data_IF_161721894883
#
_entry.id   IF_161721894883
#
_cell.length_a   1.000
_cell.length_b   1.000
_cell.length_c   1.000
_cell.angle_alpha   90.00
_cell.angle_beta   90.00
_cell.angle_gamma   90.00
#
_symmetry.space_group_name_H-M   'P 1'
#
loop_
_entity.id
_entity.type
_entity.pdbx_description
1 polymer ?
#
# COMPACT_ATOMS: atom_id res chain seq x y z
N UNK A 1 -60.81 10.68 42.30
CA UNK A 1 -60.80 8.78 42.30
C UNK A 1 -59.86 8.36 41.06
N UNK A 2 -58.78 8.41 41.26
CA UNK A 2 -57.91 7.49 40.40
C UNK A 2 -56.70 6.91 41.63
N UNK A 3 -56.41 5.89 42.34
CA UNK A 3 -55.20 5.34 43.34
C UNK A 3 -54.66 4.72 42.04
N UNK A 4 -53.39 4.98 42.03
CA UNK A 4 -52.67 3.76 41.12
C UNK A 4 -51.79 3.10 42.40
N UNK A 5 -52.28 1.87 42.55
CA UNK A 5 -51.40 0.93 42.61
C UNK A 5 -50.11 0.30 42.90
N UNK A 6 -49.27 0.74 43.72
CA UNK A 6 -47.83 0.34 43.18
C UNK A 6 -47.71 -0.85 43.76
N UNK A 7 -47.80 -1.91 43.06
CA UNK A 7 -46.81 -3.31 43.07
C UNK A 7 -45.57 -3.42 43.83
N UNK A 8 -45.67 -3.58 44.79
CA UNK A 8 -44.38 -3.94 45.32
C UNK A 8 -43.68 -5.34 45.25
N UNK A 9 -42.80 -6.00 44.66
CA UNK A 9 -42.72 -7.48 44.15
C UNK A 9 -41.90 -7.96 45.31
N UNK A 10 -42.00 -8.78 46.36
CA UNK A 10 -41.65 -9.17 47.90
C UNK A 10 -41.00 -10.27 47.14
N UNK A 11 -39.92 -10.50 46.73
CA UNK A 11 -38.95 -11.51 46.43
C UNK A 11 -38.76 -12.23 47.90
N UNK A 12 -39.54 -13.26 48.46
CA UNK A 12 -39.42 -13.75 50.11
C UNK A 12 -38.01 -14.85 49.77
N UNK A 13 -36.81 -14.68 50.16
CA UNK A 13 -35.23 -15.81 50.19
C UNK A 13 -35.88 -16.74 51.75
N UNK A 14 -35.95 -18.45 51.10
CA UNK A 14 -36.55 -19.15 52.52
C UNK A 14 -35.93 -19.51 53.30
N UNK A 15 -34.33 -19.30 52.96
CA UNK A 15 -33.13 -20.54 53.70
C UNK A 15 -32.53 -19.69 55.10
N UNK A 16 -32.46 -18.48 55.22
CA UNK A 16 -32.48 -18.33 57.10
C UNK A 16 -33.38 -17.44 57.65
N UNK A 17 -33.74 -17.27 58.94
CA UNK A 17 -35.01 -17.00 60.01
C UNK A 17 -34.45 -15.63 60.26
N UNK A 18 -33.24 -14.87 59.38
CA UNK A 18 -32.85 -13.63 59.68
C UNK A 18 -33.38 -12.89 58.79
N UNK A 19 -34.16 -11.80 59.42
CA UNK A 19 -34.66 -10.32 58.77
C UNK A 19 -33.34 -9.56 58.38
N UNK A 20 -32.16 -9.72 57.54
CA UNK A 20 -31.29 -8.63 56.88
C UNK A 20 -32.29 -7.70 56.18
N UNK A 21 -31.92 -6.61 56.90
CA UNK A 21 -32.77 -5.39 56.18
C UNK A 21 -32.49 -5.07 54.67
N UNK A 22 -33.48 -5.49 53.64
CA UNK A 22 -33.66 -5.54 52.44
C UNK A 22 -33.25 -4.06 51.89
N UNK A 23 -33.34 -2.73 52.71
CA UNK A 23 -32.85 -1.43 52.42
C UNK A 23 -31.37 -1.21 52.20
N UNK A 24 -30.24 -2.11 52.61
CA UNK A 24 -28.92 -2.30 52.65
C UNK A 24 -28.42 -2.86 51.21
N UNK A 25 -29.18 -3.71 50.71
CA UNK A 25 -28.53 -4.46 49.08
C UNK A 25 -28.93 -3.64 48.44
N UNK A 26 -30.08 -2.90 48.53
CA UNK A 26 -30.78 -2.46 47.13
C UNK A 26 -29.84 -0.70 47.08
N UNK A 27 -29.16 0.01 48.23
CA UNK A 27 -29.10 1.09 48.36
C UNK A 27 -27.23 0.62 47.60
N UNK A 28 -26.68 -0.41 47.71
CA UNK A 28 -25.30 -0.96 47.53
C UNK A 28 -25.67 -1.07 45.75
N UNK A 29 -26.31 -1.87 45.87
CA UNK A 29 -26.81 -2.06 43.90
C UNK A 29 -26.84 -0.87 43.11
N UNK A 30 -27.61 -0.25 44.18
CA UNK A 30 -27.94 1.43 43.34
C UNK A 30 -26.51 2.13 43.12
N UNK A 31 -25.90 2.23 44.03
CA UNK A 31 -24.61 2.39 44.23
C UNK A 31 -23.60 2.21 42.94
N UNK A 32 -23.58 0.88 42.95
CA UNK A 32 -22.58 0.46 41.90
C UNK A 32 -23.42 0.82 40.65
N UNK A 33 -24.64 0.52 40.42
CA UNK A 33 -24.95 0.64 39.38
C UNK A 33 -24.78 1.90 38.61
N UNK A 34 -24.95 2.95 39.58
CA UNK A 34 -24.62 4.57 39.24
C UNK A 34 -22.93 5.17 38.62
N UNK A 35 -22.40 3.69 39.62
CA UNK A 35 -20.72 3.96 39.43
C UNK A 35 -20.30 3.14 38.16
N UNK A 36 -21.24 2.26 37.86
CA UNK A 36 -20.86 1.81 36.45
C UNK A 36 -21.72 2.54 35.31
N UNK A 37 -23.03 2.98 35.34
CA UNK A 37 -23.05 4.14 34.43
C UNK A 37 -21.85 5.63 34.00
N UNK A 38 -21.71 6.21 35.18
CA UNK A 38 -20.64 7.11 35.10
C UNK A 38 -19.71 6.42 34.32
N UNK A 39 -18.54 5.77 34.55
CA UNK A 39 -18.08 4.59 33.80
C UNK A 39 -17.69 4.68 32.12
N UNK A 40 -19.20 4.64 32.16
CA UNK A 40 -19.59 4.15 30.41
C UNK A 40 -19.92 5.64 29.77
N UNK A 41 -20.46 6.38 30.58
CA UNK A 41 -20.61 7.90 30.13
C UNK A 41 -18.84 8.52 29.82
N UNK A 42 -18.08 8.00 30.62
CA UNK A 42 -16.50 8.71 30.41
C UNK A 42 -16.56 7.79 29.57
N UNK A 43 -16.42 6.87 29.27
CA UNK A 43 -15.61 5.78 28.48
C UNK A 43 -16.16 6.54 26.89
N UNK A 44 -17.90 6.43 26.66
CA UNK A 44 -18.21 6.99 25.56
C UNK A 44 -17.56 8.51 25.13
N UNK A 45 -17.94 9.51 26.51
CA UNK A 45 -17.00 10.83 26.19
C UNK A 45 -15.61 10.66 25.07
N UNK A 46 -14.52 9.65 25.86
CA UNK A 46 -13.26 9.34 25.27
C UNK A 46 -13.24 8.79 24.08
N UNK A 47 -14.20 7.84 23.50
CA UNK A 47 -14.74 7.22 22.38
C UNK A 47 -14.66 8.20 21.35
N UNK A 48 -15.77 9.50 21.45
CA UNK A 48 -16.44 9.99 20.58
C UNK A 48 -15.04 11.56 20.54
N UNK A 49 -14.23 11.31 21.74
CA UNK A 49 -13.14 12.10 21.31
C UNK A 49 -12.28 11.69 20.83
N UNK A 50 -11.45 10.26 20.71
CA UNK A 50 -10.90 9.44 19.49
C UNK A 50 -11.51 9.89 18.24
N UNK A 51 -12.44 9.12 18.10
CA UNK A 51 -13.18 9.41 16.92
C UNK A 51 -13.06 10.92 15.54
N UNK A 52 -13.23 11.80 16.88
CA UNK A 52 -12.77 12.79 16.60
C UNK A 52 -11.64 13.31 16.17
N UNK A 53 -10.98 12.94 16.89
CA UNK A 53 -9.42 12.83 16.49
C UNK A 53 -8.85 12.22 15.41
N UNK A 54 -9.71 10.82 14.99
CA UNK A 54 -9.03 10.10 13.92
C UNK A 54 -9.59 10.75 12.88
N UNK A 55 -11.05 11.79 12.71
CA UNK A 55 -11.65 12.05 11.81
C UNK A 55 -10.78 13.29 10.50
N UNK A 56 -10.14 14.22 11.73
CA UNK A 56 -9.53 15.45 11.10
C UNK A 56 -7.59 14.70 10.87
N UNK A 57 -8.00 13.77 11.65
CA UNK A 57 -6.42 12.99 10.67
C UNK A 57 -6.59 12.78 9.33
N UNK A 58 -7.95 12.15 9.56
CA UNK A 58 -8.37 11.76 7.83
C UNK A 58 -7.89 12.48 6.68
N UNK A 59 -9.16 13.52 7.33
CA UNK A 59 -9.43 14.65 6.76
C UNK A 59 -7.84 15.51 5.83
N UNK A 60 -6.50 15.51 7.18
CA UNK A 60 -5.43 16.07 6.46
C UNK A 60 -4.40 15.27 5.87
N UNK A 61 -4.97 14.09 5.69
CA UNK A 61 -4.47 12.74 4.75
C UNK A 61 -5.11 12.90 3.46
N UNK A 62 -6.21 13.00 3.23
CA UNK A 62 -7.39 13.37 2.55
C UNK A 62 -6.56 14.60 1.36
N UNK A 63 -6.27 15.68 2.31
CA UNK A 63 -5.81 17.43 1.36
C UNK A 63 -4.52 16.85 1.11
N UNK A 64 -3.34 16.33 1.50
CA UNK A 64 -1.97 16.01 1.52
C UNK A 64 -2.10 14.92 0.04
N UNK A 65 -3.23 14.00 0.25
CA UNK A 65 -3.08 13.27 -1.00
C UNK A 65 -3.62 13.79 -2.40
N UNK A 66 -4.27 14.93 -2.09
CA UNK A 66 -5.05 16.26 -3.02
C UNK A 66 -4.09 17.16 -3.47
N UNK A 67 -3.34 17.42 -2.62
CA UNK A 67 -1.99 17.81 -3.02
C UNK A 67 -1.12 17.58 -3.79
N UNK A 68 -0.57 16.25 -3.56
CA UNK A 68 0.45 15.43 -4.24
C UNK A 68 -0.46 15.04 -5.63
N UNK A 69 -1.71 15.16 -5.97
CA UNK A 69 -2.31 14.76 -7.38
C UNK A 69 -2.15 15.73 -7.79
N UNK A 70 -2.00 17.32 -7.46
CA UNK A 70 -1.89 18.65 -8.39
C UNK A 70 -0.71 18.90 -8.88
N UNK A 71 0.73 18.50 -7.81
CA UNK A 71 2.17 18.67 -7.80
C UNK A 71 2.50 17.52 -9.19
N UNK A 72 2.21 16.14 -9.14
CA UNK A 72 1.91 15.21 -10.09
C UNK A 72 1.67 15.66 -11.52
N UNK A 73 -0.38 16.26 -11.33
CA UNK A 73 -0.35 16.75 -13.01
C UNK A 73 0.47 17.72 -13.21
N UNK A 74 0.87 18.35 -12.58
CA UNK A 74 2.00 19.51 -13.25
C UNK A 74 3.35 19.03 -14.21
N UNK A 75 3.84 18.03 -13.75
CA UNK A 75 5.12 17.40 -13.58
C UNK A 75 5.13 17.07 -15.35
N UNK A 76 4.11 16.54 -16.00
CA UNK A 76 3.32 16.15 -17.14
C UNK A 76 3.71 15.06 -17.41
N UNK A 77 4.10 13.87 -16.96
CA UNK A 77 4.66 12.55 -16.76
C UNK A 77 3.28 11.64 -16.92
N UNK A 78 3.89 10.77 -18.15
CA UNK A 78 2.74 10.35 -19.06
C UNK A 78 2.68 8.65 -18.58
N UNK A 79 1.96 8.51 -17.63
CA UNK A 79 1.56 6.74 -16.97
C UNK A 79 0.62 6.25 -17.58
N UNK A 80 1.12 5.23 -18.02
CA UNK A 80 0.04 4.41 -18.78
C UNK A 80 -0.25 3.07 -17.58
N UNK A 81 -1.68 3.22 -17.62
CA UNK A 81 -2.59 1.59 -16.85
C UNK A 81 -2.58 0.53 -18.00
N UNK A 82 -1.57 -0.59 -16.93
CA UNK A 82 -2.11 -1.67 -17.01
C UNK A 82 -2.28 -2.96 -15.80
N UNK A 83 -3.56 -3.73 -15.97
CA UNK A 83 -3.62 -5.04 -15.26
C UNK A 83 -3.53 -4.24 -13.67
N UNK A 84 -4.25 -3.06 -13.73
CA UNK A 84 -4.06 -2.35 -12.08
C UNK A 84 -3.04 -1.73 -11.50
N UNK A 85 -1.88 -2.02 -12.81
CA UNK A 85 -0.61 -1.11 -12.24
C UNK A 85 -0.46 0.36 -12.81
N UNK A 86 0.16 0.77 -12.77
CA UNK A 86 0.68 2.25 -14.30
C UNK A 86 2.05 1.92 -14.14
N UNK A 87 2.23 2.54 -15.24
CA UNK A 87 3.81 2.64 -15.64
C UNK A 87 4.45 3.77 -16.19
N UNK A 88 5.75 3.84 -16.63
CA UNK A 88 6.34 5.21 -16.70
C UNK A 88 7.13 4.78 -17.36
N UNK A 89 7.71 5.67 -18.64
CA UNK A 89 8.81 5.39 -19.56
C UNK A 89 9.82 6.19 -19.11
N UNK A 90 11.11 5.95 -18.40
CA UNK A 90 11.88 7.31 -18.18
C UNK A 90 13.10 7.38 -19.32
N UNK A 91 12.86 8.27 -19.92
CA UNK A 91 13.64 8.24 -21.47
C UNK A 91 15.33 9.09 -21.38
N UNK A 92 16.01 9.39 -20.49
CA UNK A 92 17.10 9.64 -19.94
C UNK A 92 17.66 8.50 -19.25
N UNK A 93 19.08 8.71 -19.33
CA UNK A 93 19.95 7.27 -19.20
C UNK A 93 20.89 7.73 -18.29
N UNK A 94 20.51 6.78 -17.50
CA UNK A 94 20.95 6.53 -15.89
C UNK A 94 21.31 5.03 -15.44
N UNK A 95 22.00 5.51 -14.45
CA UNK A 95 22.95 3.72 -13.75
C UNK A 95 21.62 3.41 -13.09
N UNK A 96 21.31 1.92 -13.04
CA UNK A 96 20.73 1.47 -12.46
C UNK A 96 19.97 1.48 -11.11
N UNK A 97 20.67 1.91 -10.20
CA UNK A 97 20.43 2.57 -8.94
C UNK A 97 19.94 4.35 -8.94
N UNK A 98 20.26 4.73 -9.73
CA UNK A 98 20.06 6.01 -9.92
C UNK A 98 18.03 6.17 -10.96
N UNK A 99 17.64 4.96 -11.49
CA UNK A 99 16.56 4.36 -12.32
C UNK A 99 15.73 4.28 -11.09
N UNK A 100 16.19 3.55 -10.05
CA UNK A 100 15.36 2.72 -9.06
C UNK A 100 15.12 4.17 -8.09
N UNK A 101 16.42 4.70 -7.78
CA UNK A 101 16.23 6.03 -7.02
C UNK A 101 14.85 6.83 -7.77
N UNK A 102 14.73 7.27 -9.12
CA UNK A 102 13.38 8.16 -9.42
C UNK A 102 12.30 7.26 -9.69
N UNK A 103 11.93 6.08 -10.09
CA UNK A 103 11.09 5.99 -10.14
C UNK A 103 10.83 5.56 -8.43
N UNK A 104 11.07 5.78 -6.97
CA UNK A 104 11.09 5.69 -5.77
C UNK A 104 10.22 7.56 -5.88
N UNK A 105 10.86 8.23 -6.27
CA UNK A 105 10.71 9.87 -6.19
C UNK A 105 9.34 10.29 -6.84
N UNK A 106 8.74 9.12 -7.78
CA UNK A 106 7.75 9.27 -7.86
C UNK A 106 6.83 8.70 -7.96
N UNK A 107 6.79 7.95 -6.75
CA UNK A 107 5.76 7.10 -6.14
C UNK A 107 5.58 5.93 -6.65
N UNK A 108 6.61 5.46 -7.86
CA UNK A 108 6.79 3.79 -8.23
C UNK A 108 7.97 3.43 -7.58
N UNK A 109 8.61 2.39 -8.44
CA UNK A 109 9.48 1.61 -8.18
C UNK A 109 9.73 0.93 -9.65
N UNK A 110 10.94 0.62 -9.94
CA UNK A 110 11.75 0.13 -11.10
C UNK A 110 10.80 -1.72 -11.66
N UNK A 111 10.11 -1.55 -12.54
CA UNK A 111 9.28 -2.86 -12.78
C UNK A 111 9.75 -4.19 -12.62
N UNK A 112 8.46 -4.63 -12.00
CA UNK A 112 8.48 -6.00 -12.07
C UNK A 112 7.94 -6.56 -13.27
N UNK A 113 8.38 -7.42 -13.46
CA UNK A 113 7.80 -8.45 -14.90
C UNK A 113 7.00 -9.91 -13.98
N UNK A 114 5.83 -9.91 -13.50
CA UNK A 114 4.95 -10.93 -12.99
C UNK A 114 5.03 -12.06 -14.02
N UNK A 115 4.12 -11.85 -15.34
CA UNK A 115 4.21 -12.68 -16.59
C UNK A 115 4.75 -12.28 -17.76
N UNK A 116 4.20 -13.17 -18.89
CA UNK A 116 4.26 -13.08 -20.15
C UNK A 116 3.34 -11.82 -21.01
N UNK A 117 2.31 -11.32 -20.95
CA UNK A 117 1.48 -10.70 -21.28
C UNK A 117 2.01 -9.11 -20.90
N UNK A 118 2.22 -9.13 -19.40
CA UNK A 118 2.92 -7.75 -18.49
C UNK A 118 4.34 -7.67 -19.51
N UNK A 119 5.11 -8.12 -19.77
CA UNK A 119 6.21 -8.36 -20.36
C UNK A 119 6.31 -7.42 -21.76
N UNK A 120 5.12 -8.37 -22.31
CA UNK A 120 4.74 -7.93 -24.41
C UNK A 120 3.96 -6.47 -24.07
N UNK A 121 3.78 -6.36 -23.02
CA UNK A 121 2.97 -4.68 -22.79
C UNK A 121 3.73 -3.66 -22.84
N UNK A 122 4.95 -3.93 -21.67
CA UNK A 122 5.66 -3.17 -21.62
C UNK A 122 6.60 -2.81 -23.14
N UNK A 123 6.80 -4.18 -23.83
CA UNK A 123 7.44 -3.57 -24.73
C UNK A 123 6.83 -3.10 -25.88
N UNK A 124 5.56 -3.21 -25.68
CA UNK A 124 4.88 -2.26 -26.67
C UNK A 124 4.83 -0.83 -26.82
N UNK A 125 4.88 -0.08 -25.06
CA UNK A 125 5.25 0.77 -24.70
C UNK A 125 6.42 1.18 -24.86
N UNK A 126 7.35 0.48 -24.92
CA UNK A 126 8.40 1.06 -25.17
C UNK A 126 8.65 1.17 -26.64
N UNK A 127 8.27 0.18 -27.36
CA UNK A 127 8.49 0.47 -28.75
C UNK A 127 8.04 1.64 -29.42
N UNK A 128 6.41 2.14 -28.97
CA UNK A 128 5.34 3.64 -28.85
C UNK A 128 6.91 4.79 -28.35
N UNK A 129 7.81 4.38 -27.18
CA UNK A 129 8.67 5.84 -26.70
C UNK A 129 10.16 5.78 -27.89
N UNK A 130 9.66 5.17 -29.20
CA UNK A 130 10.67 5.35 -30.53
C UNK A 130 12.47 5.46 -30.06
N UNK A 131 12.51 4.91 -28.57
CA UNK A 131 13.87 4.46 -28.20
C UNK A 131 14.19 2.93 -28.37
N UNK A 132 15.21 3.23 -29.42
CA UNK A 132 15.53 1.52 -30.41
C UNK A 132 17.03 1.26 -29.44
N UNK A 133 16.86 0.58 -27.93
CA UNK A 133 18.27 0.47 -27.05
C UNK A 133 16.94 -0.59 -25.67
N UNK A 134 18.32 -0.39 -25.13
CA UNK A 134 17.93 -1.34 -23.78
C UNK A 134 17.20 -0.39 -22.84
N UNK A 135 16.24 -1.21 -21.56
CA UNK A 135 15.61 -0.20 -20.62
C UNK A 135 15.84 -1.10 -19.21
N UNK A 136 16.11 -0.73 -18.25
CA UNK A 136 16.70 -0.82 -16.73
C UNK A 136 15.07 -1.53 -16.41
N UNK A 137 14.88 -2.97 -15.90
CA UNK A 137 14.05 -3.49 -15.01
C UNK A 137 14.78 -3.31 -13.72
N UNK A 138 13.52 -3.73 -12.76
CA UNK A 138 14.00 -3.37 -11.16
C UNK A 138 14.46 -5.01 -10.83
N UNK A 139 15.00 -5.53 -11.71
CA UNK A 139 15.68 -7.53 -10.72
C UNK A 139 17.65 -7.06 -10.72
N UNK A 140 18.08 -7.64 -9.79
CA UNK A 140 19.26 -7.54 -9.40
C UNK A 140 19.44 -8.67 -8.57
N UNK A 141 21.02 -9.39 -8.88
CA UNK A 141 21.11 -10.54 -8.24
C UNK A 141 22.75 -9.98 -6.89
N UNK A 142 22.55 -8.66 -6.70
CA UNK A 142 23.92 -8.33 -6.05
C UNK A 142 23.68 -8.68 -4.29
N UNK A 143 22.25 -8.99 -3.69
CA UNK A 143 22.26 -8.86 -3.03
C UNK A 143 22.53 -10.35 -2.21
N UNK A 144 21.99 -11.35 -2.74
CA UNK A 144 21.99 -13.18 -2.53
C UNK A 144 22.57 -13.89 -3.50
N UNK A 145 23.02 -13.33 -4.65
CA UNK A 145 23.61 -14.09 -5.61
C UNK A 145 22.32 -14.84 -6.44
N UNK A 146 20.99 -14.51 -6.76
CA UNK A 146 20.10 -15.15 -7.26
C UNK A 146 19.32 -13.99 -7.46
N UNK A 147 18.70 -13.82 -8.70
CA UNK A 147 18.02 -12.88 -9.40
C UNK A 147 16.76 -12.47 -8.47
N UNK A 148 16.57 -11.28 -8.30
CA UNK A 148 15.52 -10.86 -7.33
C UNK A 148 14.83 -9.28 -7.84
N UNK A 149 13.66 -9.02 -7.93
CA UNK A 149 12.90 -7.72 -7.53
C UNK A 149 13.25 -6.90 -6.57
N UNK A 150 13.43 -6.11 -6.75
CA UNK A 150 14.34 -5.31 -5.29
C UNK A 150 13.09 -4.81 -5.03
N UNK A 151 11.78 -4.38 -5.24
CA UNK A 151 10.79 -3.73 -5.10
C UNK A 151 9.85 -5.09 -3.99
N UNK A 152 9.80 -6.01 -3.66
CA UNK A 152 8.95 -7.08 -3.00
C UNK A 152 10.61 -8.09 -2.14
N UNK A 153 11.88 -8.03 -2.81
CA UNK A 153 12.77 -9.11 -2.85
C UNK A 153 12.10 -10.96 -3.11
N UNK A 154 11.07 -10.45 -4.24
CA UNK A 154 10.97 -12.13 -4.61
C UNK A 154 11.29 -12.26 -5.77
N UNK A 155 11.93 -13.57 -5.73
CA UNK A 155 12.86 -14.19 -7.23
C UNK A 155 11.49 -14.19 -8.64
N UNK A 156 12.17 -13.83 -9.69
CA UNK A 156 11.45 -14.00 -10.79
C UNK A 156 10.95 -15.63 -10.75
N UNK A 157 9.39 -15.30 -11.14
CA UNK A 157 8.42 -16.10 -11.24
C UNK A 157 8.37 -16.39 -13.09
N UNK A 158 8.92 -15.45 -13.45
CA UNK A 158 8.39 -14.81 -15.22
C UNK A 158 10.06 -14.74 -15.05
N UNK A 159 10.24 -15.58 -16.53
CA UNK A 159 11.80 -14.70 -17.22
C UNK A 159 11.88 -14.98 -18.54
N UNK A 160 12.30 -13.96 -18.98
CA UNK A 160 12.84 -14.12 -20.69
C UNK A 160 13.87 -13.48 -20.60
N UNK A 161 14.94 -14.33 -20.38
CA UNK A 161 16.41 -13.77 -20.75
C UNK A 161 16.86 -14.52 -22.05
N UNK A 162 17.43 -13.63 -22.75
CA UNK A 162 18.35 -13.78 -24.07
C UNK A 162 19.09 -15.15 -23.98
N UNK A 163 18.53 -16.23 -24.75
CA UNK A 163 19.62 -17.38 -25.15
C UNK A 163 21.07 -16.88 -24.52
N UNK A 164 21.84 -17.81 -23.37
CA UNK A 164 23.01 -17.63 -23.18
C UNK A 164 23.37 -16.18 -22.08
N UNK A 165 22.49 -15.43 -21.92
CA UNK A 165 22.53 -14.02 -21.26
C UNK A 165 22.07 -14.17 -19.55
N UNK A 166 22.27 -14.91 -18.91
CA UNK A 166 21.62 -15.24 -17.48
C UNK A 166 23.27 -16.14 -16.84
N UNK A 167 24.01 -15.77 -17.69
CA UNK A 167 25.15 -16.58 -17.09
C UNK A 167 26.08 -15.84 -16.11
N UNK A 168 25.43 -16.48 -14.80
CA UNK A 168 26.22 -16.06 -13.33
C UNK A 168 27.81 -15.96 -13.02
N UNK A 169 28.09 -16.01 -14.47
CA UNK A 169 29.62 -16.28 -13.88
C UNK A 169 30.42 -14.65 -14.39
N UNK A 170 29.48 -13.40 -14.74
CA UNK A 170 30.30 -12.07 -14.54
C UNK A 170 29.69 -11.39 -13.17
N UNK A 171 30.92 -11.50 -12.72
CA UNK A 171 30.67 -10.47 -11.17
C UNK A 171 30.12 -9.30 -11.44
N UNK A 172 30.31 -8.84 -12.70
CA UNK A 172 29.80 -7.47 -12.84
C UNK A 172 28.42 -7.24 -13.16
N UNK A 173 27.97 -8.33 -13.96
CA UNK A 173 26.85 -7.80 -14.51
C UNK A 173 25.65 -8.33 -13.93
N UNK A 174 25.06 -7.45 -13.31
CA UNK A 174 23.96 -7.68 -11.94
C UNK A 174 22.83 -6.67 -11.47
N UNK A 175 22.25 -6.56 -13.19
CA UNK A 175 21.01 -5.77 -13.29
C UNK A 175 20.50 -6.44 -14.66
N UNK A 176 19.07 -6.56 -14.55
CA UNK A 176 18.62 -6.98 -16.10
C UNK A 176 18.16 -5.30 -16.44
N UNK A 177 18.06 -5.59 -17.89
CA UNK A 177 17.80 -4.99 -19.08
C UNK A 177 16.95 -5.73 -20.00
N UNK A 178 15.88 -5.10 -20.93
CA UNK A 178 14.79 -5.48 -21.55
C UNK A 178 15.28 -5.01 -22.76
N UNK A 179 15.35 -5.91 -23.85
CA UNK A 179 15.70 -4.91 -25.63
C UNK A 179 14.97 -4.59 -25.99
N UNK A 180 14.18 -3.23 -26.67
CA UNK A 180 13.27 -2.55 -27.23
C UNK A 180 12.64 -3.81 -28.04
N UNK A 181 12.99 -4.15 -29.18
CA UNK A 181 12.59 -4.53 -30.29
C UNK A 181 11.96 -6.33 -29.95
N UNK A 182 12.64 -6.86 -28.98
CA UNK A 182 11.93 -8.25 -28.39
C UNK A 182 11.33 -8.85 -27.53
N UNK A 183 11.69 -8.10 -26.61
CA UNK A 183 11.16 -8.00 -25.12
C UNK A 183 11.86 -8.74 -24.20
N UNK A 184 12.85 -9.34 -24.87
CA UNK A 184 13.84 -10.35 -24.11
C UNK A 184 14.64 -9.67 -23.05
N UNK A 185 15.02 -10.46 -22.05
CA UNK A 185 16.51 -9.74 -21.25
C UNK A 185 17.59 -10.01 -21.35
N UNK A 186 18.53 -9.31 -20.99
CA UNK A 186 19.79 -9.53 -20.69
C UNK A 186 20.33 -9.19 -19.69
N UNK A 187 21.10 -9.69 -18.79
CA UNK A 187 22.03 -9.05 -17.60
C UNK A 187 23.27 -8.24 -18.49
N UNK A 188 23.49 -6.73 -17.61
CA UNK A 188 24.42 -5.96 -17.84
C UNK A 188 25.07 -5.20 -16.74
N UNK A 189 26.06 -4.86 -16.93
CA UNK A 189 27.01 -3.62 -15.71
C UNK A 189 26.12 -2.36 -15.37
N UNK A 190 25.54 -2.54 -14.21
CA UNK A 190 24.61 -1.64 -13.26
C UNK A 190 25.14 -0.33 -13.38
N UNK A 191 26.55 0.08 -13.74
CA UNK A 191 27.08 1.23 -13.84
C UNK A 191 27.04 2.68 -15.18
N UNK A 192 26.62 1.24 -16.07
CA UNK A 192 25.76 2.39 -17.30
C UNK A 192 24.45 2.77 -17.41
N UNK A 193 24.13 4.08 -18.08
CA UNK A 193 23.64 4.26 -18.62
C UNK A 193 22.20 3.99 -19.47
N UNK A 194 21.08 3.49 -18.80
CA UNK A 194 20.24 3.42 -19.71
C UNK A 194 18.24 4.11 -19.61
N UNK A 195 17.51 3.98 -20.33
CA UNK A 195 16.54 4.38 -20.35
C UNK A 195 16.20 3.74 -19.09
N UNK A 196 14.52 3.93 -18.63
CA UNK A 196 14.02 2.27 -17.54
C UNK A 196 12.70 2.87 -17.74
N UNK A 197 12.21 1.72 -17.14
CA UNK A 197 10.60 1.65 -16.79
C UNK A 197 9.76 1.87 -15.57
N UNK A 198 9.24 2.31 -14.98
CA UNK A 198 8.78 2.25 -13.58
C UNK A 198 7.46 1.95 -13.43
N UNK A 199 7.04 1.04 -12.81
CA UNK A 199 6.05 0.51 -12.23
C UNK A 199 5.34 1.33 -10.77
N UNK A 200 3.55 1.60 -10.81
CA UNK A 200 3.26 1.78 -9.30
C UNK A 200 1.83 1.20 -9.11
N UNK A 201 1.43 0.48 -7.94
CA UNK A 201 0.60 0.41 -7.26
C UNK A 201 -1.05 1.29 -7.58
N UNK A 202 -0.60 2.73 -7.42
CA UNK A 202 -1.51 3.35 -7.38
C UNK A 202 -1.78 5.02 -8.51
N UNK A 203 -2.76 3.27 -9.20
CA UNK A 203 -3.06 4.64 -10.55
C UNK A 203 -3.80 6.09 -10.48
N UNK A 204 -4.49 5.80 -9.53
CA UNK A 204 -5.36 6.84 -9.18
C UNK A 204 -4.83 8.48 -9.42
N UNK A 205 -3.46 8.08 -8.79
CA UNK A 205 -2.60 9.66 -9.15
C UNK A 205 -2.48 10.07 -10.52
N UNK A 206 -2.98 9.23 -11.76
CA UNK A 206 -2.04 9.26 -12.84
C UNK A 206 -2.81 9.20 -14.12
N UNK A 207 -4.01 8.55 -13.70
CA UNK A 207 -5.20 8.53 -15.07
C UNK A 207 -6.28 9.90 -15.08
N UNK A 208 -6.17 10.80 -14.02
CA UNK A 208 -7.36 11.70 -13.95
C UNK A 208 -7.46 13.08 -14.98
N UNK A 209 -6.69 12.79 -16.59
CA UNK A 209 -6.58 14.19 -16.91
C UNK A 209 -6.71 13.51 -18.79
N UNK A 210 -7.49 12.41 -18.95
CA UNK A 210 -7.84 11.91 -20.36
C UNK A 210 -9.02 10.68 -20.15
N UNK A 211 -10.09 11.37 -19.89
CA UNK A 211 -11.75 11.29 -19.86
C UNK A 211 -12.69 12.02 -20.64
#
# INVERSE_FOLDING_TARGET
>A
MTSVLRFTIIVVCVVCGTVFSLPCLTVKFKQDFNKARNALKSLEGSLKSQASSINSKVQAVDKDMTSMEEDFKREGRQWTKYNKHCYYIGDDSVRWTDAERKCREIGGYLVKIDDSSENSWIQQQIIKSNKKTYFWLGSTDVVNGDWRWIYDQTQLSYKNFNPGTSNKNSYTYNCIMMYYSSGNWTDYSCNNGYPYVCESNFCKFYTAGYS
#
